data_IF_474140685773
#
_entry.id   IF_474140685773
#
_cell.length_a   1.000
_cell.length_b   1.000
_cell.length_c   1.000
_cell.angle_alpha   90.00
_cell.angle_beta   90.00
_cell.angle_gamma   90.00
#
_symmetry.space_group_name_H-M   'P 1'
#
loop_
_entity.id
_entity.type
_entity.pdbx_description
1 polymer ?
#
# COMPACT_ATOMS: atom_id res chain seq x y z
N UNK A 1 12.48 -44.36 -20.45
CA UNK A 1 12.28 -43.50 -21.20
C UNK A 1 10.99 -42.52 -20.36
N UNK A 2 11.45 -41.30 -19.60
CA UNK A 2 10.72 -40.70 -18.45
C UNK A 2 10.26 -39.30 -19.31
N UNK A 3 8.75 -38.99 -18.96
CA UNK A 3 8.38 -37.98 -19.65
C UNK A 3 8.43 -37.15 -19.08
N UNK A 4 8.76 -35.91 -18.63
CA UNK A 4 8.69 -34.51 -18.03
C UNK A 4 7.20 -33.97 -18.18
N UNK A 5 6.58 -33.85 -17.03
CA UNK A 5 5.45 -32.78 -16.88
C UNK A 5 5.69 -31.66 -16.84
N UNK A 6 5.55 -30.67 -17.59
CA UNK A 6 6.49 -29.39 -17.40
C UNK A 6 4.74 -28.47 -17.08
N UNK A 7 4.92 -28.29 -16.01
CA UNK A 7 4.22 -27.86 -15.15
C UNK A 7 3.86 -26.08 -15.78
N UNK A 8 2.73 -25.70 -16.03
CA UNK A 8 2.44 -24.57 -16.53
C UNK A 8 1.98 -24.07 -15.89
N UNK A 9 2.52 -22.69 -15.89
CA UNK A 9 2.57 -22.26 -13.79
C UNK A 9 1.45 -20.81 -14.91
N UNK A 10 -0.30 -21.06 -14.35
CA UNK A 10 -0.79 -19.97 -14.90
C UNK A 10 -0.19 -18.37 -14.27
N UNK A 11 0.33 -17.72 -14.66
CA UNK A 11 0.77 -16.38 -14.53
C UNK A 11 -0.38 -15.47 -15.10
N UNK A 12 -1.54 -15.99 -15.87
CA UNK A 12 -2.35 -15.02 -16.55
C UNK A 12 -3.35 -14.20 -15.53
N UNK A 13 -4.12 -14.39 -14.49
CA UNK A 13 -5.06 -13.63 -13.79
C UNK A 13 -5.09 -12.71 -13.05
N UNK A 14 -3.74 -12.29 -12.83
CA UNK A 14 -2.87 -11.12 -11.87
C UNK A 14 -3.19 -9.54 -12.99
N UNK A 15 -3.21 -9.94 -13.91
CA UNK A 15 -3.32 -8.58 -14.60
C UNK A 15 -4.09 -7.67 -15.18
N UNK A 16 -5.38 -8.49 -15.03
CA UNK A 16 -6.40 -7.33 -15.79
C UNK A 16 -7.16 -6.69 -14.72
N UNK A 17 -7.20 -6.77 -12.87
CA UNK A 17 -7.53 -5.83 -12.00
C UNK A 17 -6.46 -4.73 -11.65
N UNK A 18 -5.35 -4.82 -12.31
CA UNK A 18 -4.65 -3.51 -11.95
C UNK A 18 -4.56 -2.70 -13.21
N UNK A 19 -5.56 -3.00 -14.46
CA UNK A 19 -5.99 -1.60 -15.61
C UNK A 19 -6.97 -0.99 -15.14
N UNK A 20 -7.77 -1.30 -14.18
CA UNK A 20 -8.80 -0.15 -13.66
C UNK A 20 -9.09 0.84 -13.14
N UNK A 21 -7.72 1.16 -12.70
CA UNK A 21 -7.58 2.42 -11.82
C UNK A 21 -5.71 2.53 -11.69
N UNK A 22 -5.85 3.14 -12.91
CA UNK A 22 -4.42 4.35 -13.27
C UNK A 22 -3.42 4.41 -13.07
N UNK A 23 -2.60 4.66 -14.19
CA UNK A 23 -1.14 5.11 -14.12
C UNK A 23 -0.49 4.39 -12.69
N UNK A 24 0.23 3.37 -13.30
CA UNK A 24 0.99 2.74 -12.30
C UNK A 24 2.27 3.74 -12.01
N UNK A 25 2.23 4.75 -12.87
CA UNK A 25 3.13 5.46 -13.26
C UNK A 25 3.45 6.53 -12.16
N UNK A 26 2.21 7.21 -11.22
CA UNK A 26 2.27 7.60 -9.80
C UNK A 26 2.86 6.81 -9.11
N UNK A 27 3.09 5.40 -9.10
CA UNK A 27 3.43 4.47 -8.09
C UNK A 27 5.29 4.32 -8.22
N UNK A 28 6.06 5.07 -9.19
CA UNK A 28 7.10 5.04 -8.96
C UNK A 28 8.22 4.96 -8.24
N UNK A 29 9.36 4.44 -8.44
CA UNK A 29 10.65 4.84 -7.97
C UNK A 29 11.20 5.87 -8.44
N UNK A 30 11.71 6.92 -7.46
CA UNK A 30 12.19 8.23 -8.35
C UNK A 30 11.88 9.81 -7.89
N UNK A 31 10.75 9.41 -7.81
CA UNK A 31 10.00 10.75 -7.72
C UNK A 31 11.37 11.63 -6.43
N UNK A 32 12.42 12.61 -6.89
CA UNK A 32 12.91 13.35 -5.87
C UNK A 32 12.17 14.42 -5.45
N UNK A 33 11.01 15.30 -5.81
CA UNK A 33 10.70 15.89 -5.14
C UNK A 33 8.92 15.35 -4.44
N UNK A 34 9.37 15.96 -3.30
CA UNK A 34 7.50 15.79 -2.93
C UNK A 34 6.69 16.81 -2.91
N UNK A 35 5.76 16.29 -3.32
CA UNK A 35 4.43 17.50 -3.62
C UNK A 35 3.76 17.22 -2.20
N UNK A 36 3.86 18.02 -1.19
CA UNK A 36 3.36 17.96 0.39
C UNK A 36 3.01 19.39 0.69
N UNK A 37 3.44 20.94 0.19
CA UNK A 37 2.77 21.79 0.95
C UNK A 37 1.61 22.16 0.32
N UNK A 38 0.68 21.72 1.12
CA UNK A 38 -0.65 21.72 1.17
C UNK A 38 -1.53 23.36 0.84
N UNK A 39 -0.60 24.51 1.35
CA UNK A 39 -1.27 25.57 1.31
C UNK A 39 -0.71 25.94 -0.48
N UNK A 40 -0.05 25.21 -1.20
CA UNK A 40 0.23 25.66 -2.58
C UNK A 40 -0.48 24.64 -3.49
N UNK A 41 -1.36 23.90 -3.02
CA UNK A 41 -2.17 23.21 -3.64
C UNK A 41 -3.97 23.11 -3.98
N UNK A 42 -4.32 23.51 -4.18
CA UNK A 42 -5.72 23.78 -4.50
C UNK A 42 -6.33 22.41 -4.67
N UNK A 43 -7.31 22.17 -3.23
CA UNK A 43 -8.17 20.93 -3.19
C UNK A 43 -6.80 19.64 -2.81
N UNK A 44 -6.87 19.64 -1.65
CA UNK A 44 -6.05 18.01 -1.53
C UNK A 44 -7.43 16.88 -1.58
N UNK A 45 -7.44 15.75 -1.83
CA UNK A 45 -8.38 14.97 -1.54
C UNK A 45 -7.77 14.08 -0.53
N UNK A 46 -9.27 14.17 0.22
CA UNK A 46 -9.31 13.19 1.66
C UNK A 46 -8.82 11.75 1.39
N UNK A 47 -7.89 11.51 2.24
CA UNK A 47 -7.19 10.15 2.32
C UNK A 47 -8.22 9.16 2.87
N UNK A 48 -8.34 7.74 2.09
CA UNK A 48 -9.20 6.37 2.92
C UNK A 48 -8.74 6.30 3.40
N UNK A 49 -6.89 6.30 3.96
CA UNK A 49 -6.49 5.66 5.77
C UNK A 49 -7.49 6.86 6.47
N UNK A 50 -7.42 6.57 7.52
CA UNK A 50 -7.91 7.53 8.45
C UNK A 50 -7.94 6.37 9.87
N UNK A 51 -7.76 5.35 10.18
CA UNK A 51 -7.39 4.50 11.40
C UNK A 51 -5.43 3.98 10.87
N UNK A 52 -4.53 4.40 11.88
CA UNK A 52 -3.40 4.07 12.08
C UNK A 52 -3.09 3.12 13.21
N UNK A 53 -3.72 3.28 13.76
CA UNK A 53 -3.89 1.91 15.07
C UNK A 53 -4.86 1.23 15.33
N UNK A 54 -4.52 0.05 15.50
CA UNK A 54 -5.99 -1.15 15.48
C UNK A 54 -5.08 -2.13 16.49
N UNK A 55 -6.74 -2.19 17.37
CA UNK A 55 -6.91 -3.32 18.58
C UNK A 55 -5.79 -2.77 20.15
N UNK A 56 -5.48 -3.35 21.12
CA UNK A 56 -5.37 -2.95 22.17
C UNK A 56 -3.72 -1.95 22.28
N UNK A 57 -3.43 -1.35 22.27
CA UNK A 57 -2.56 -0.39 22.73
C UNK A 57 -1.76 -0.19 23.82
N UNK A 58 -2.36 -1.20 25.12
CA UNK A 58 -1.77 -0.35 26.33
C UNK A 58 -0.64 -1.83 26.50
N UNK A 59 -1.91 -3.29 26.29
CA UNK A 59 -1.23 -4.00 26.52
C UNK A 59 -0.03 -4.49 25.90
N UNK A 60 1.42 -4.99 26.81
CA UNK A 60 2.36 -5.94 26.69
C UNK A 60 2.19 -7.09 25.55
N UNK A 61 3.14 -6.98 24.20
CA UNK A 61 2.85 -8.36 23.87
C UNK A 61 4.89 -8.31 23.86
N UNK A 62 4.76 -9.63 23.32
CA UNK A 62 6.27 -10.80 23.87
C UNK A 62 6.52 -10.45 22.49
N UNK A 63 5.59 -10.55 21.30
CA UNK A 63 6.43 -10.65 19.64
C UNK A 63 5.91 -9.43 18.75
N UNK A 64 7.07 -8.82 18.00
CA UNK A 64 6.35 -7.40 17.12
C UNK A 64 7.03 -8.46 15.47
N UNK A 65 6.09 -8.61 14.94
CA UNK A 65 6.08 -9.24 13.71
C UNK A 65 6.41 -7.53 12.49
N UNK A 66 7.60 -7.10 12.02
CA UNK A 66 7.66 -6.06 10.97
C UNK A 66 7.28 -6.42 9.56
N UNK A 67 6.17 -5.02 8.58
CA UNK A 67 5.99 -5.84 7.05
C UNK A 67 7.17 -4.33 7.09
N UNK A 68 8.02 -4.19 6.23
CA UNK A 68 9.48 -3.87 5.93
C UNK A 68 9.06 -3.48 4.16
N UNK A 69 9.70 -2.51 3.33
CA UNK A 69 9.29 -2.13 2.25
C UNK A 69 10.99 -2.90 1.18
N UNK A 70 11.49 -3.92 0.58
CA UNK A 70 12.53 -3.98 -0.36
C UNK A 70 13.15 -2.77 -1.08
N UNK A 71 11.88 -2.17 -1.81
CA UNK A 71 12.20 -1.24 -2.98
C UNK A 71 11.70 0.25 -2.20
N UNK A 72 12.38 1.24 -2.73
CA UNK A 72 11.92 2.80 -2.65
C UNK A 72 10.81 3.02 -3.88
N UNK A 73 9.59 3.89 -3.32
CA UNK A 73 8.12 3.62 -3.73
C UNK A 73 6.96 4.97 -3.51
N UNK A 74 6.10 4.96 -4.05
CA UNK A 74 5.11 5.56 -3.69
C UNK A 74 3.73 4.54 -3.43
N UNK A 75 3.68 5.25 -1.72
CA UNK A 75 2.48 3.77 -1.87
C UNK A 75 0.86 4.42 -1.74
N UNK A 76 -0.30 4.35 -2.24
CA UNK A 76 -1.21 4.83 -2.31
C UNK A 76 -2.06 5.11 -1.43
N UNK A 77 -2.53 5.81 -0.70
CA UNK A 77 -3.97 6.06 0.19
C UNK A 77 -4.38 4.49 0.22
N UNK A 78 -4.88 4.19 -0.71
CA UNK A 78 -6.25 3.00 -0.60
C UNK A 78 -5.26 1.55 -0.70
N UNK A 79 -4.12 1.83 -1.16
CA UNK A 79 -3.29 0.41 -0.47
C UNK A 79 -2.93 0.25 0.68
N UNK A 80 -2.67 1.36 1.34
CA UNK A 80 -2.36 1.29 2.45
C UNK A 80 -3.60 0.74 3.58
N UNK A 81 -4.68 1.33 3.00
CA UNK A 81 -5.94 1.16 3.68
C UNK A 81 -6.31 -0.92 3.35
N UNK A 82 -5.94 -0.47 2.25
CA UNK A 82 -6.65 -2.31 1.47
C UNK A 82 -5.41 -3.58 2.46
N UNK A 83 -4.48 -2.98 2.95
CA UNK A 83 -3.53 -3.48 3.30
C UNK A 83 -3.69 -3.85 4.92
N UNK A 84 -4.12 -2.48 5.34
CA UNK A 84 -4.52 -2.34 6.70
C UNK A 84 -5.71 -3.55 7.19
N UNK A 85 -6.78 -2.94 6.45
CA UNK A 85 -8.09 -4.38 6.47
C UNK A 85 -7.82 -5.58 6.28
N UNK A 86 -6.80 -6.05 5.42
CA UNK A 86 -6.56 -7.07 5.17
C UNK A 86 -5.69 -8.16 6.52
N UNK A 87 -4.97 -7.15 6.72
CA UNK A 87 -3.74 -7.70 8.55
C UNK A 87 -5.06 -7.26 9.37
N UNK A 88 -5.81 -6.87 9.19
CA UNK A 88 -6.62 -6.67 10.98
C UNK A 88 -7.90 -7.67 10.78
N UNK A 89 -8.39 -7.89 9.71
CA UNK A 89 -9.54 -9.11 9.15
C UNK A 89 -8.87 -10.25 9.73
N UNK A 90 -7.70 -10.68 9.67
CA UNK A 90 -7.17 -11.98 9.68
C UNK A 90 -6.99 -12.37 10.68
N UNK A 91 -5.84 -11.30 11.37
CA UNK A 91 -5.53 -11.52 12.99
C UNK A 91 -6.67 -11.43 14.30
N UNK A 92 -7.45 -10.49 13.80
CA UNK A 92 -8.70 -10.53 14.33
C UNK A 92 -10.03 -11.92 14.41
N UNK A 93 -9.62 -12.85 13.55
CA UNK A 93 -10.59 -13.70 13.22
C UNK A 93 -10.03 -15.05 14.39
N UNK A 94 -8.66 -14.74 14.57
CA UNK A 94 -7.24 -15.75 15.41
C UNK A 94 -7.29 -15.17 16.83
N UNK A 95 -6.91 -14.23 16.94
CA UNK A 95 -6.33 -13.81 18.02
C UNK A 95 -7.57 -13.05 19.40
N UNK A 96 -8.40 -12.70 18.32
CA UNK A 96 -9.61 -11.48 19.00
C UNK A 96 -9.62 -10.03 18.61
N UNK A 97 -10.38 -9.14 19.42
CA UNK A 97 -9.76 -7.95 18.99
C UNK A 97 -8.70 -6.95 20.33
N UNK A 98 -8.40 -7.55 21.20
CA UNK A 98 -7.44 -7.36 22.39
C UNK A 98 -6.21 -8.71 22.43
N UNK A 99 -6.32 -9.14 21.67
CA UNK A 99 -5.05 -10.16 21.35
C UNK A 99 -3.87 -10.02 20.12
N UNK A 100 -4.13 -8.35 20.22
CA UNK A 100 -2.97 -7.85 18.87
C UNK A 100 -3.12 -6.35 19.05
N UNK A 101 -2.02 -5.62 18.65
CA UNK A 101 -1.63 -4.29 18.37
C UNK A 101 -1.13 -4.12 16.65
N UNK A 102 -2.12 -3.56 15.62
CA UNK A 102 -1.39 -3.31 14.58
C UNK A 102 -1.43 -1.94 14.38
N UNK A 103 -0.37 -1.63 13.92
CA UNK A 103 0.24 -0.08 13.51
C UNK A 103 0.94 0.24 12.47
N UNK A 104 -0.32 0.76 11.61
CA UNK A 104 0.51 1.70 9.94
C UNK A 104 1.46 2.36 10.51
N UNK A 105 2.72 2.61 10.20
CA UNK A 105 3.72 3.62 10.45
C UNK A 105 4.15 4.72 9.25
N UNK A 106 3.32 4.51 8.22
CA UNK A 106 3.50 5.15 6.97
C UNK A 106 2.34 6.16 7.04
N UNK A 107 2.39 7.73 7.01
CA UNK A 107 1.47 8.50 6.11
C UNK A 107 1.32 9.05 4.71
N UNK A 108 0.63 9.12 4.14
CA UNK A 108 0.22 9.30 2.92
C UNK A 108 0.51 11.49 2.81
N UNK A 109 1.62 11.69 3.07
CA UNK A 109 1.66 13.00 2.90
C UNK A 109 1.66 13.76 1.48
N UNK A 110 2.58 12.89 0.40
CA UNK A 110 2.40 13.18 -1.20
C UNK A 110 1.18 13.34 -1.72
N UNK A 111 0.99 14.45 -2.46
CA UNK A 111 0.13 14.67 -3.52
C UNK A 111 -0.06 13.81 -4.80
N UNK A 112 -0.73 13.12 -5.00
CA UNK A 112 -1.04 13.02 -6.74
C UNK A 112 -1.68 13.48 -7.49
N UNK A 113 -0.31 13.85 -8.56
CA UNK A 113 -1.82 14.75 -9.97
C UNK A 113 -1.82 14.00 -10.76
N UNK A 114 -2.77 14.27 -11.83
CA UNK A 114 -2.96 13.33 -13.06
C UNK A 114 -3.21 14.32 -14.04
N UNK A 115 -2.82 14.82 -15.12
CA UNK A 115 -3.68 15.13 -16.03
C UNK A 115 -4.52 14.27 -17.21
N UNK A 116 -5.70 14.70 -17.07
CA UNK A 116 -6.46 13.59 -18.18
C UNK A 116 -6.20 14.56 -19.71
N UNK A 117 -6.20 13.62 -20.32
CA UNK A 117 -5.82 13.77 -21.73
C UNK A 117 -6.75 12.99 -22.56
N UNK A 118 -7.84 13.82 -22.88
CA UNK A 118 -8.97 13.42 -23.77
C UNK A 118 -8.33 12.86 -24.80
N UNK A 119 -9.09 11.43 -25.48
CA UNK A 119 -8.56 11.03 -27.17
C UNK A 119 -10.06 10.78 -28.22
N UNK A 120 -9.62 10.94 -29.27
CA UNK A 120 -11.31 11.26 -30.41
C UNK A 120 -11.65 12.55 -30.51
N UNK A 121 -12.79 12.57 -31.72
CA UNK A 121 -13.12 13.93 -32.12
C UNK A 121 -13.68 14.66 -30.67
N UNK A 122 -13.34 16.07 -30.77
CA UNK A 122 -14.15 16.76 -29.81
C UNK A 122 -13.16 16.61 -28.27
N UNK A 123 -11.86 15.98 -28.59
CA UNK A 123 -11.42 16.00 -27.47
C UNK A 123 -10.36 17.53 -27.09
N UNK A 124 -9.98 18.51 -28.13
CA UNK A 124 -9.37 19.62 -27.65
C UNK A 124 -10.66 20.69 -26.94
N UNK A 125 -11.74 20.13 -27.14
CA UNK A 125 -12.98 20.91 -25.75
C UNK A 125 -12.61 20.41 -24.43
N UNK A 126 -12.23 19.14 -24.30
CA UNK A 126 -12.34 18.72 -23.00
C UNK A 126 -11.05 18.35 -22.35
N UNK A 127 -9.63 18.84 -23.09
CA UNK A 127 -7.88 18.88 -22.77
C UNK A 127 -7.51 19.62 -24.00
N UNK A 128 -6.28 20.31 -23.35
CA UNK A 128 -5.43 21.03 -24.22
C UNK A 128 -4.17 20.26 -24.43
N UNK A 129 -3.97 18.76 -24.44
CA UNK A 129 -3.20 17.87 -24.79
C UNK A 129 -2.16 18.18 -23.93
N UNK A 130 -1.24 17.96 -23.79
CA UNK A 130 0.71 18.38 -23.31
C UNK A 130 0.79 20.18 -22.49
N UNK A 131 -0.50 21.01 -23.20
CA UNK A 131 -0.59 22.38 -23.41
C UNK A 131 -0.91 22.85 -21.66
N UNK A 132 0.04 23.09 -20.74
CA UNK A 132 -0.75 23.28 -19.69
C UNK A 132 -0.74 22.07 -18.55
N UNK A 133 0.25 21.15 -19.15
CA UNK A 133 0.07 19.54 -18.27
C UNK A 133 0.22 19.24 -16.84
N UNK A 134 0.38 20.56 -15.92
CA UNK A 134 0.27 20.28 -14.71
C UNK A 134 -1.31 19.91 -14.24
N UNK A 135 -1.26 18.62 -14.10
CA UNK A 135 -2.21 17.71 -13.45
C UNK A 135 -3.30 18.28 -11.93
N UNK A 136 -4.26 17.75 -12.33
CA UNK A 136 -5.32 18.33 -11.02
C UNK A 136 -4.79 17.24 -10.08
N UNK A 137 -5.09 17.26 -8.82
CA UNK A 137 -4.84 16.49 -7.71
C UNK A 137 -5.99 14.99 -7.98
N UNK A 138 -5.45 14.07 -7.50
CA UNK A 138 -6.13 12.82 -7.54
C UNK A 138 -6.11 11.75 -6.37
N UNK A 139 -4.97 12.25 -5.55
CA UNK A 139 -4.94 11.11 -4.20
C UNK A 139 -3.84 11.58 -3.48
N UNK A 140 -3.65 10.96 -2.77
CA UNK A 140 -2.63 11.00 -2.14
C UNK A 140 -1.68 9.41 -1.66
N UNK A 141 -0.32 10.12 -1.26
CA UNK A 141 0.46 8.37 -1.21
C UNK A 141 1.63 9.28 -0.27
N UNK A 142 2.04 7.69 0.41
CA UNK A 142 3.16 7.57 1.03
C UNK A 142 4.50 7.68 0.19
N UNK A 143 5.28 8.07 0.41
CA UNK A 143 6.73 7.89 0.43
C UNK A 143 7.78 7.17 1.00
N UNK A 144 8.18 6.40 0.40
CA UNK A 144 8.68 4.53 1.34
C UNK A 144 10.08 4.87 0.56
N UNK A 145 10.73 4.54 1.55
CA UNK A 145 12.32 4.46 1.32
C UNK A 145 12.54 2.89 1.55
N UNK A 146 13.59 2.46 1.02
CA UNK A 146 13.98 0.93 0.79
C UNK A 146 14.45 0.46 2.92
N UNK A 147 13.75 -0.33 3.17
CA UNK A 147 14.12 -1.25 4.58
C UNK A 147 12.85 0.08 5.37
N UNK A 148 12.33 0.69 4.85
CA UNK A 148 11.53 1.32 6.07
C UNK A 148 10.32 0.58 5.97
N UNK A 149 10.27 0.23 7.53
CA UNK A 149 8.75 -0.43 8.46
C UNK A 149 7.01 0.50 8.06
N UNK A 150 6.69 -0.43 7.71
CA UNK A 150 4.96 -0.17 6.74
C UNK A 150 4.29 0.00 7.57
N UNK A 151 4.01 -1.43 8.18
CA UNK A 151 3.04 -2.03 8.93
C UNK A 151 3.58 -3.07 10.45
N UNK A 152 3.37 -2.39 11.69
CA UNK A 152 4.31 -2.95 12.48
C UNK A 152 3.16 -4.10 13.15
N UNK A 153 2.67 -5.70 13.29
CA UNK A 153 1.93 -5.80 14.28
C UNK A 153 2.47 -6.76 15.98
N UNK A 154 1.59 -6.57 16.62
CA UNK A 154 2.48 -7.23 17.47
C UNK A 154 1.32 -7.94 18.27
N UNK A 155 1.67 -9.09 19.03
CA UNK A 155 1.26 -9.86 19.11
C UNK A 155 1.62 -11.17 20.47
N UNK A 156 0.74 -11.91 21.31
CA UNK A 156 1.53 -12.97 22.05
C UNK A 156 2.14 -14.04 20.84
N UNK A 157 3.09 -14.89 21.68
CA UNK A 157 4.00 -15.94 20.96
C UNK A 157 3.08 -16.65 20.21
N UNK A 158 1.70 -17.23 20.92
CA UNK A 158 0.67 -18.21 20.29
C UNK A 158 -0.19 -18.00 18.83
N UNK A 159 0.13 -16.75 18.71
CA UNK A 159 -0.30 -15.93 17.49
C UNK A 159 0.77 -15.81 16.51
N UNK A 160 1.93 -15.87 16.68
CA UNK A 160 3.06 -15.31 15.91
C UNK A 160 2.81 -16.09 14.58
N UNK A 161 2.74 -17.30 14.45
CA UNK A 161 2.16 -17.45 13.13
C UNK A 161 1.46 -17.02 12.55
N UNK A 162 0.19 -16.70 12.94
CA UNK A 162 -0.84 -16.21 12.53
C UNK A 162 -0.64 -14.76 12.01
N UNK A 163 0.51 -14.02 12.97
CA UNK A 163 0.95 -12.31 12.98
C UNK A 163 1.47 -12.77 11.09
N UNK A 164 2.58 -13.61 11.11
CA UNK A 164 3.31 -13.33 10.27
C UNK A 164 2.48 -13.60 8.69
N UNK A 165 1.36 -14.59 8.53
CA UNK A 165 0.51 -14.74 7.46
C UNK A 165 -0.26 -13.38 7.30
N UNK A 166 -0.74 -12.90 8.18
CA UNK A 166 -1.56 -11.68 8.33
C UNK A 166 -1.13 -10.20 7.06
N UNK A 167 0.11 -10.60 7.88
CA UNK A 167 1.45 -9.41 6.79
C UNK A 167 1.86 -9.60 5.82
N UNK A 168 1.67 -11.48 5.34
CA UNK A 168 2.07 -11.71 4.12
C UNK A 168 0.54 -11.60 3.53
N UNK A 169 -0.62 -11.45 3.58
CA UNK A 169 -1.97 -11.71 2.68
C UNK A 169 -1.93 -9.83 2.68
N UNK A 170 -1.63 -9.04 3.75
CA UNK A 170 -0.93 -7.71 3.52
C UNK A 170 -0.06 -7.23 2.38
N UNK A 171 1.18 -7.81 2.27
CA UNK A 171 2.70 -7.73 1.38
C UNK A 171 1.72 -7.60 -0.06
N UNK A 172 0.62 -8.21 -0.57
CA UNK A 172 0.17 -7.95 -1.39
C UNK A 172 -1.11 -7.16 -2.35
N UNK A 173 -1.33 -6.38 -0.94
CA UNK A 173 -1.98 -5.08 -1.30
C UNK A 173 -1.09 -3.69 -1.89
N UNK A 174 0.49 -4.44 -1.29
CA UNK A 174 1.52 -3.02 -1.70
C UNK A 174 1.92 -3.53 -3.18
N UNK A 175 2.61 -2.10 -3.49
CA UNK A 175 2.83 -2.14 -5.21
C UNK A 175 4.44 -2.57 -4.81
N UNK A 176 5.43 -2.86 -3.95
CA UNK A 176 6.46 -3.13 -3.81
C UNK A 176 6.83 -4.58 -3.05
N UNK A 177 7.94 -5.17 -3.48
CA UNK A 177 7.90 -6.63 -2.35
C UNK A 177 8.65 -6.34 -0.94
N UNK A 178 8.16 -6.59 -0.24
CA UNK A 178 7.91 -6.54 0.65
C UNK A 178 8.75 -7.54 2.18
N UNK A 179 9.49 -7.38 2.63
CA UNK A 179 10.51 -8.25 3.94
C UNK A 179 9.30 -8.30 5.29
N UNK A 180 9.03 -9.46 6.26
CA UNK A 180 8.89 -9.86 7.17
C UNK A 180 9.79 -9.94 7.98
N UNK A 181 9.93 -9.54 9.00
CA UNK A 181 10.66 -9.79 10.32
C UNK A 181 10.03 -9.63 11.42
N UNK A 182 10.50 -11.03 12.01
CA UNK A 182 9.66 -11.44 13.28
C UNK A 182 10.81 -11.14 14.65
N UNK A 183 10.44 -10.35 15.66
CA UNK A 183 11.20 -9.61 16.51
C UNK A 183 10.67 -10.30 17.93
N UNK A 184 11.30 -10.89 18.96
CA UNK A 184 10.83 -10.99 20.07
C UNK A 184 11.42 -10.20 20.72
N UNK A 185 10.74 -9.96 22.01
CA UNK A 185 11.14 -9.11 22.88
C UNK A 185 11.52 -9.41 23.68
#
# INVERSE_FOLDING_TARGET
>A
MLCKHLNRTQSGASSRLIMAKKNPAHMFRGKKRAYTRKEYIGGVPASRITQFDVGDKIADFSVEVTLSAKEECLVRHNALESARVTANRYIQTHAGRDGYHLKVRTYPHHVLRHNKIAQGAGADRVSMGMRKSFGRTVGTAARVKSGQKLITLRTSDEFASQAKEALRKSSHKLPTPCNIVVNQK
#
